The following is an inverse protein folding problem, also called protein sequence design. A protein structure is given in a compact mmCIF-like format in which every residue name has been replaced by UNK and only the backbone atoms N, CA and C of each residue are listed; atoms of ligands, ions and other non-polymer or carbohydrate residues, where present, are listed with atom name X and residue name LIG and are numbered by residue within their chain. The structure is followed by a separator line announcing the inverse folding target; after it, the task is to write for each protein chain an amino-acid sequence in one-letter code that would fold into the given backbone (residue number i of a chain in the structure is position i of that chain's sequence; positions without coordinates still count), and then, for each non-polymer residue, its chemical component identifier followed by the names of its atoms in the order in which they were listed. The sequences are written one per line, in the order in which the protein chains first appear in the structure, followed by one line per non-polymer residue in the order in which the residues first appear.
data_IF_943130188204
#
_entry.id   IF_943130188204
#
_cell.length_a   1.000
_cell.length_b   1.000
_cell.length_c   1.000
_cell.angle_alpha   90.00
_cell.angle_beta   90.00
_cell.angle_gamma   90.00
#
_symmetry.space_group_name_H-M   'P 1'
#
loop_
_entity.id
_entity.type
_entity.pdbx_description
1 polymer ?
#
# COMPACT_ATOMS: atom_id res chain seq x y z
N UNK A 1 2.32 -22.06 1.05
CA UNK A 1 2.87 -20.92 0.71
C UNK A 1 3.09 -19.89 1.45
N UNK A 2 3.98 -18.84 0.86
CA UNK A 2 4.62 -18.18 2.41
C UNK A 2 3.76 -17.01 2.24
N UNK A 3 3.53 -16.91 3.53
CA UNK A 3 2.55 -15.50 3.80
C UNK A 3 2.89 -14.45 3.86
N UNK A 4 2.09 -13.44 3.42
CA UNK A 4 2.65 -11.95 3.19
C UNK A 4 2.97 -11.65 5.02
N UNK A 5 4.03 -10.45 5.58
CA UNK A 5 4.30 -10.01 6.86
C UNK A 5 3.25 -9.54 6.95
N UNK A 6 3.27 -9.18 8.32
CA UNK A 6 2.18 -8.03 9.00
C UNK A 6 3.05 -6.88 8.51
N UNK A 7 2.20 -6.22 8.41
CA UNK A 7 2.99 -4.58 7.95
C UNK A 7 1.51 -3.71 8.51
N UNK A 8 2.55 -2.20 9.25
CA UNK A 8 1.73 -1.26 9.05
C UNK A 8 1.43 -0.43 8.22
N UNK A 9 0.34 0.49 8.45
CA UNK A 9 0.08 1.35 7.09
C UNK A 9 1.58 2.03 7.15
N UNK A 10 2.32 2.45 7.60
CA UNK A 10 3.44 3.42 7.65
C UNK A 10 4.35 2.49 6.55
N UNK A 11 4.80 1.28 6.77
CA UNK A 11 5.59 0.44 5.91
C UNK A 11 5.68 0.50 4.72
N UNK A 12 4.02 -0.27 4.05
CA UNK A 12 3.37 -0.01 3.21
C UNK A 12 3.60 1.51 2.26
N UNK A 13 3.22 2.52 3.19
CA UNK A 13 3.38 3.95 2.21
C UNK A 13 4.61 3.73 1.62
N UNK A 14 5.72 3.51 2.56
CA UNK A 14 7.19 3.27 2.09
C UNK A 14 7.49 2.31 0.76
N UNK A 15 6.62 1.16 0.88
CA UNK A 15 6.83 0.35 -0.32
C UNK A 15 6.01 1.40 -1.86
N UNK A 16 4.88 1.84 -1.25
CA UNK A 16 4.30 2.63 -2.34
C UNK A 16 4.94 4.06 -3.19
N UNK A 17 5.94 4.70 -2.23
CA UNK A 17 6.66 5.28 -2.55
C UNK A 17 7.71 5.06 -3.13
N UNK A 18 8.63 3.79 -2.73
CA UNK A 18 9.37 2.91 -3.76
C UNK A 18 8.89 3.04 -5.22
N UNK A 19 7.75 2.62 -5.34
CA UNK A 19 7.29 2.35 -6.85
C UNK A 19 6.75 3.36 -7.30
N UNK A 20 7.14 4.79 -7.16
CA UNK A 20 7.11 6.05 -7.31
C UNK A 20 5.03 6.36 -7.44
N UNK A 21 4.59 6.08 -6.10
CA UNK A 21 3.31 6.80 -5.71
C UNK A 21 3.30 7.86 -4.83
N UNK A 22 2.52 8.86 -5.02
CA UNK A 22 2.52 9.91 -4.64
C UNK A 22 1.36 10.47 -3.66
N UNK A 23 1.58 10.93 -2.40
CA UNK A 23 0.14 11.33 -1.73
C UNK A 23 -0.75 12.38 -2.72
N UNK A 24 -1.76 11.82 -3.03
CA UNK A 24 -2.64 12.72 -3.00
C UNK A 24 -3.55 13.84 -2.62
N UNK A 25 -3.71 12.81 -1.32
CA UNK A 25 -5.02 13.52 -0.24
C UNK A 25 -4.59 12.76 0.28
N UNK A 26 -5.75 13.41 1.71
CA UNK A 26 -5.84 12.96 3.14
C UNK A 26 -7.14 13.25 3.30
N UNK A 27 -7.99 11.77 3.70
CA UNK A 27 -9.57 12.23 3.46
C UNK A 27 -9.56 11.52 5.14
N UNK A 28 -9.85 12.55 6.22
CA UNK A 28 -9.93 11.79 7.60
C UNK A 28 -8.81 10.78 8.14
N UNK A 29 -9.08 9.27 7.69
CA UNK A 29 -7.69 8.62 8.14
C UNK A 29 -7.46 7.74 6.97
N UNK A 30 -7.99 8.31 6.42
CA UNK A 30 -7.34 7.30 4.91
C UNK A 30 -6.19 7.98 4.36
N UNK A 31 -5.23 7.74 3.33
CA UNK A 31 -4.79 8.40 2.85
C UNK A 31 -4.33 8.00 1.55
N UNK A 32 -4.80 8.79 0.24
CA UNK A 32 -5.06 8.71 -0.87
C UNK A 32 -3.62 8.70 -1.72
N UNK A 33 -3.08 7.48 -2.05
CA UNK A 33 -1.90 7.59 -2.70
C UNK A 33 -2.22 7.40 -4.60
N UNK A 34 -1.35 8.10 -5.30
CA UNK A 34 -1.34 8.04 -6.98
C UNK A 34 -0.72 8.03 -7.65
N UNK A 35 -0.73 6.94 -8.50
CA UNK A 35 0.83 6.80 -9.64
C UNK A 35 0.60 7.51 -10.97
N UNK A 36 0.94 8.79 -11.13
CA UNK A 36 1.58 9.25 -12.85
C UNK A 36 1.14 8.66 -13.61
N UNK A 37 2.35 7.62 -13.66
CA UNK A 37 2.10 6.86 -15.30
C UNK A 37 0.98 5.94 -15.01
N UNK A 38 0.78 5.00 -14.12
CA UNK A 38 -0.23 3.85 -14.11
C UNK A 38 -1.50 4.40 -14.04
N UNK A 39 -1.47 5.64 -13.36
CA UNK A 39 -2.69 6.19 -13.33
C UNK A 39 -3.92 5.61 -12.18
N UNK A 40 -3.05 4.99 -11.35
CA UNK A 40 -3.71 3.95 -10.16
C UNK A 40 -4.00 4.66 -8.84
N UNK A 41 -4.83 4.32 -8.12
CA UNK A 41 -5.35 5.19 -7.19
C UNK A 41 -5.16 3.68 -6.00
N UNK A 42 -4.44 4.10 -4.80
CA UNK A 42 -4.23 3.42 -3.54
C UNK A 42 -5.13 3.76 -2.45
N UNK A 43 -5.63 3.88 -1.60
CA UNK A 43 -6.76 4.09 -0.90
C UNK A 43 -6.07 3.38 0.46
N UNK A 44 -5.08 3.60 1.74
CA UNK A 44 -4.62 3.19 2.58
C UNK A 44 -5.36 4.07 3.95
N UNK A 45 -6.05 3.04 4.83
CA UNK A 45 -6.42 3.38 6.48
C UNK A 45 -5.24 3.42 7.10
N UNK A 46 -5.40 4.72 7.70
CA UNK A 46 -3.78 4.82 9.01
C UNK A 46 -4.69 4.35 10.03
N UNK A 47 -3.77 3.48 10.49
CA UNK A 47 -4.45 2.72 12.04
C UNK A 47 -2.92 2.70 13.01
N UNK A 48 -2.96 2.39 14.23
CA UNK A 48 -1.37 2.53 14.83
C UNK A 48 -1.32 0.59 14.42
N UNK A 49 -2.47 -0.21 14.32
CA UNK A 49 -2.25 -1.52 14.03
C UNK A 49 -1.72 -2.12 12.72
N UNK A 50 -1.40 -3.32 12.68
CA UNK A 50 -0.84 -3.92 11.54
C UNK A 50 -2.43 -3.43 10.71
N UNK A 51 -1.96 -4.22 9.56
CA UNK A 51 -2.84 -4.22 8.39
C UNK A 51 -3.29 -5.64 8.07
N UNK A 52 -5.19 -5.71 8.07
CA UNK A 52 -5.49 -6.64 7.80
C UNK A 52 -5.24 -7.39 6.88
N UNK A 53 -4.79 -8.69 6.49
CA UNK A 53 -4.45 -9.25 5.61
C UNK A 53 -5.20 -9.18 4.15
N UNK A 54 -6.88 -8.79 4.42
CA UNK A 54 -7.60 -8.67 3.48
C UNK A 54 -7.78 -7.20 2.62
N UNK A 55 -7.29 -6.33 3.22
CA UNK A 55 -6.87 -5.08 3.66
C UNK A 55 -5.52 -4.90 2.73
N UNK A 56 -4.65 -6.08 3.22
CA UNK A 56 -3.19 -5.03 2.45
C UNK A 56 -3.09 -6.08 1.31
N UNK A 57 -3.83 -7.41 0.89
CA UNK A 57 -3.94 -7.40 -0.42
C UNK A 57 -4.88 -6.62 -1.47
N UNK A 58 -5.82 -5.81 -0.91
CA UNK A 58 -6.66 -4.67 -1.75
C UNK A 58 -5.40 -3.89 -2.29
N UNK A 59 -4.75 -3.87 -0.96
CA UNK A 59 -3.96 -2.22 -1.48
C UNK A 59 -3.02 -2.52 -2.21
N UNK A 60 -2.08 -3.77 -2.21
CA UNK A 60 -1.08 -4.57 -3.93
C UNK A 60 -2.12 -4.72 -4.42
N UNK A 61 -3.14 -4.98 -4.72
CA UNK A 61 -4.17 -5.57 -5.93
C UNK A 61 -3.97 -3.88 -6.59
N UNK A 62 -4.67 -3.07 -5.77
CA UNK A 62 -4.91 -1.18 -6.52
C UNK A 62 -3.71 -0.78 -7.18
N UNK A 63 -2.63 -1.47 -6.10
CA UNK A 63 -1.37 -0.73 -6.31
C UNK A 63 -0.87 -1.35 -7.92
N UNK A 64 -1.15 -2.43 -8.10
CA UNK A 64 -0.51 -3.29 -9.02
C UNK A 64 0.43 -3.78 -8.70
N UNK A 65 0.59 -4.31 -7.42
CA UNK A 65 1.99 -4.84 -7.44
C UNK A 65 1.67 -6.35 -6.64
N UNK A 66 2.66 -7.01 -7.03
CA UNK A 66 2.55 -8.62 -6.74
C UNK A 66 3.30 -8.60 -5.06
N UNK A 67 2.51 -9.96 -5.00
CA UNK A 67 3.02 -10.60 -3.65
C UNK A 67 4.77 -10.65 -3.22
N UNK A 68 5.53 -10.96 -4.53
CA UNK A 68 6.95 -11.16 -4.97
C UNK A 68 7.26 -9.22 -4.50
N UNK A 69 6.72 -8.67 -5.87
CA UNK A 69 7.35 -7.24 -5.31
C UNK A 69 7.50 -6.64 -4.09
N UNK A 70 6.36 -6.98 -3.29
CA UNK A 70 5.80 -6.38 -1.85
C UNK A 70 7.01 -6.70 -1.28
N UNK A 71 7.31 -7.92 -0.92
CA UNK A 71 8.88 -9.01 -0.27
C UNK A 71 9.90 -7.94 -0.69
N UNK A 72 10.49 -7.61 -2.04
CA UNK A 72 11.23 -7.41 -2.44
C UNK A 72 11.50 -5.75 -1.86
N UNK A 73 10.86 -5.28 -1.52
CA UNK A 73 10.37 -3.74 -1.58
C UNK A 73 10.43 -3.45 -0.15
N UNK A 74 10.46 -4.49 0.59
CA UNK A 74 10.16 -4.06 2.15
C UNK A 74 11.95 -4.26 2.61
#
# INVERSE_FOLDING_TARGET
MPKLPSLTPQKIIKVLEKKGFVLDRIKGSHHIYYHLETKRRVVIPLHKRDLPNGTLLEIIKQAGISKEELRDLL
#
